data_IF_275835601661
#
_entry.id   IF_275835601661
#
_cell.length_a   1.000
_cell.length_b   1.000
_cell.length_c   1.000
_cell.angle_alpha   90.00
_cell.angle_beta   90.00
_cell.angle_gamma   90.00
#
_symmetry.space_group_name_H-M   'P 1'
#
loop_
_entity.id
_entity.type
_entity.pdbx_description
1 polymer ?
#
# COMPACT_ATOMS: atom_id res chain seq x y z
N UNK A 1 -76.21 -1.81 4.49
CA UNK A 1 -77.56 -2.72 4.93
C UNK A 1 -76.97 -3.84 4.91
N UNK A 2 -77.61 -4.83 6.16
CA UNK A 2 -76.96 -4.63 7.22
C UNK A 2 -76.35 -6.36 7.53
N UNK A 3 -75.74 -6.24 9.29
CA UNK A 3 -76.42 -7.54 9.78
C UNK A 3 -76.19 -8.98 9.61
N UNK A 4 -76.34 -9.56 10.70
CA UNK A 4 -76.01 -10.48 12.00
C UNK A 4 -75.44 -11.60 12.59
N UNK A 5 -74.60 -11.23 13.78
CA UNK A 5 -75.15 -12.04 14.89
C UNK A 5 -75.28 -13.20 14.64
N UNK A 6 -74.55 -14.13 15.41
CA UNK A 6 -74.74 -14.75 16.81
C UNK A 6 -74.18 -15.58 17.44
N UNK A 7 -73.58 -15.40 18.59
CA UNK A 7 -73.70 -16.10 19.70
C UNK A 7 -73.64 -17.89 20.23
N UNK A 8 -72.79 -17.70 21.35
CA UNK A 8 -72.97 -19.27 21.89
C UNK A 8 -71.69 -20.12 21.85
N UNK A 9 -71.23 -20.76 22.19
CA UNK A 9 -71.20 -21.32 23.47
C UNK A 9 -70.20 -21.67 24.37
N UNK A 10 -70.09 -21.37 25.93
CA UNK A 10 -69.09 -21.44 27.02
C UNK A 10 -69.31 -23.27 26.79
N UNK A 11 -68.19 -23.92 27.34
CA UNK A 11 -67.86 -25.35 28.11
C UNK A 11 -67.13 -25.85 27.80
N UNK A 12 -65.94 -25.83 28.59
CA UNK A 12 -65.15 -26.81 28.38
C UNK A 12 -63.33 -26.63 29.23
N UNK A 13 -63.53 -26.16 30.13
CA UNK A 13 -63.19 -26.38 31.53
C UNK A 13 -61.79 -27.70 31.19
N UNK A 14 -60.60 -27.60 30.36
CA UNK A 14 -59.32 -29.05 30.58
C UNK A 14 -58.69 -27.77 31.68
N UNK A 15 -58.70 -29.14 33.04
CA UNK A 15 -57.30 -28.80 33.60
C UNK A 15 -56.37 -28.78 33.31
N UNK A 16 -55.36 -28.06 33.39
CA UNK A 16 -53.85 -27.99 32.85
C UNK A 16 -53.04 -28.51 34.34
N UNK A 17 -52.17 -29.60 33.27
CA UNK A 17 -51.33 -30.26 34.48
C UNK A 17 -50.50 -29.13 35.33
N UNK A 18 -50.84 -28.71 36.70
CA UNK A 18 -49.94 -28.25 37.08
C UNK A 18 -48.35 -28.76 37.61
N UNK A 19 -47.44 -28.42 36.69
CA UNK A 19 -46.07 -27.96 36.52
C UNK A 19 -45.77 -28.40 37.94
N UNK A 20 -45.33 -29.06 39.17
CA UNK A 20 -44.24 -29.03 40.81
C UNK A 20 -43.06 -28.93 39.53
N UNK A 21 -42.97 -27.46 40.14
CA UNK A 21 -41.18 -27.04 39.94
C UNK A 21 -40.27 -27.56 40.90
N UNK A 22 -39.54 -28.88 40.88
CA UNK A 22 -38.34 -29.36 41.46
C UNK A 22 -37.54 -28.28 41.53
N UNK A 23 -37.29 -28.17 42.86
CA UNK A 23 -35.89 -27.31 43.07
C UNK A 23 -34.83 -27.97 42.47
N UNK A 24 -33.82 -27.60 41.88
CA UNK A 24 -32.53 -27.91 41.15
C UNK A 24 -31.60 -28.90 41.89
N UNK A 25 -31.22 -29.94 41.54
CA UNK A 25 -30.77 -31.11 42.94
C UNK A 25 -29.11 -29.99 43.31
N UNK A 26 -28.85 -30.45 44.18
CA UNK A 26 -27.52 -29.88 44.81
C UNK A 26 -26.42 -29.83 43.58
N UNK A 27 -26.56 -31.10 43.04
CA UNK A 27 -25.11 -31.17 41.92
C UNK A 27 -25.91 -30.01 41.02
N UNK A 28 -26.12 -29.92 40.50
CA UNK A 28 -27.11 -28.92 39.26
C UNK A 28 -26.38 -27.46 39.98
N UNK A 29 -26.81 -26.78 41.07
CA UNK A 29 -26.15 -25.70 41.97
C UNK A 29 -24.60 -25.61 41.89
N UNK A 30 -23.94 -26.99 41.91
CA UNK A 30 -22.70 -26.79 41.69
C UNK A 30 -22.20 -26.57 40.48
N UNK A 31 -22.49 -27.13 39.52
CA UNK A 31 -22.24 -26.55 38.65
C UNK A 31 -22.78 -25.36 37.63
N UNK A 32 -23.88 -24.86 37.76
CA UNK A 32 -23.90 -23.47 38.15
C UNK A 32 -23.19 -22.44 38.81
N UNK A 33 -23.00 -22.86 40.33
CA UNK A 33 -22.08 -22.46 40.60
C UNK A 33 -20.27 -22.29 40.32
N UNK A 34 -19.85 -23.09 39.68
CA UNK A 34 -18.45 -23.28 39.01
C UNK A 34 -18.59 -22.59 37.74
N UNK A 35 -19.37 -22.79 37.12
CA UNK A 35 -19.54 -21.76 35.71
C UNK A 35 -19.75 -20.50 35.88
N UNK A 36 -20.52 -20.02 37.06
CA UNK A 36 -20.52 -18.29 37.43
C UNK A 36 -19.63 -18.11 38.09
N UNK A 37 -18.64 -19.10 38.33
CA UNK A 37 -17.32 -18.73 39.41
C UNK A 37 -16.02 -18.30 38.35
N UNK A 38 -16.57 -19.52 37.23
CA UNK A 38 -15.09 -19.45 36.28
C UNK A 38 -15.39 -17.83 35.04
N UNK A 39 -17.00 -17.23 35.11
CA UNK A 39 -17.04 -16.56 34.46
C UNK A 39 -17.59 -15.09 35.28
N UNK A 40 -16.59 -15.10 36.63
CA UNK A 40 -16.34 -13.72 37.16
C UNK A 40 -15.94 -12.61 36.07
N UNK A 41 -15.97 -11.39 36.44
CA UNK A 41 -15.46 -10.77 35.20
C UNK A 41 -14.14 -10.31 36.07
N UNK A 42 -12.97 -10.72 35.16
CA UNK A 42 -11.68 -10.56 36.16
C UNK A 42 -11.08 -9.09 36.80
N UNK A 43 -10.48 -8.74 37.45
CA UNK A 43 -10.55 -7.14 38.04
C UNK A 43 -9.84 -6.45 37.25
N UNK A 44 -10.24 -5.60 36.87
CA UNK A 44 -10.32 -4.45 36.02
C UNK A 44 -8.55 -3.85 35.93
N UNK A 45 -7.79 -4.18 37.08
CA UNK A 45 -6.20 -4.02 37.06
C UNK A 45 -5.84 -4.88 36.42
N UNK A 46 -6.43 -6.50 36.66
CA UNK A 46 -5.81 -7.60 35.65
C UNK A 46 -5.99 -7.57 33.98
N UNK A 47 -7.47 -6.96 33.83
CA UNK A 47 -7.51 -6.70 32.41
C UNK A 47 -6.75 -5.56 31.46
N UNK A 48 -6.99 -4.77 32.30
CA UNK A 48 -6.14 -3.35 32.14
C UNK A 48 -4.09 -3.75 31.82
N UNK A 49 -3.65 -4.69 32.78
CA UNK A 49 -2.61 -5.57 32.77
C UNK A 49 -2.02 -6.21 31.43
N UNK A 50 -2.96 -6.90 31.45
CA UNK A 50 -3.52 -7.95 29.69
C UNK A 50 -3.21 -7.47 28.89
N UNK A 51 -4.17 -6.10 28.63
CA UNK A 51 -3.95 -5.24 27.48
C UNK A 51 -3.07 -4.50 27.19
N UNK A 52 -2.51 -4.32 28.19
CA UNK A 52 -1.34 -3.21 28.47
C UNK A 52 0.06 -4.08 28.11
N UNK A 53 0.14 -5.24 28.43
CA UNK A 53 1.16 -6.25 27.77
C UNK A 53 0.94 -6.75 26.52
N UNK A 54 -0.36 -6.95 26.33
CA UNK A 54 -0.53 -7.50 24.90
C UNK A 54 -0.03 -6.65 23.90
N UNK A 55 -0.60 -4.87 23.95
CA UNK A 55 -0.77 -3.97 23.09
C UNK A 55 1.55 -3.44 23.47
N UNK A 56 2.02 -4.18 24.06
CA UNK A 56 3.62 -3.72 24.69
C UNK A 56 4.31 -4.93 23.61
N UNK A 57 3.72 -6.13 23.67
CA UNK A 57 3.69 -7.59 23.47
C UNK A 57 4.09 -7.20 21.21
N UNK A 58 2.72 -6.18 20.97
CA UNK A 58 2.37 -6.19 19.35
C UNK A 58 3.43 -4.96 19.08
N UNK A 59 3.42 -3.84 19.78
CA UNK A 59 4.46 -2.93 19.26
C UNK A 59 5.96 -3.58 19.61
N UNK A 60 6.36 -4.41 20.35
CA UNK A 60 7.93 -4.65 20.69
C UNK A 60 7.56 -5.80 19.16
N UNK A 61 6.80 -6.77 19.00
CA UNK A 61 7.23 -7.66 17.52
C UNK A 61 6.90 -7.01 16.87
N UNK A 62 6.09 -6.13 16.38
CA UNK A 62 6.48 -5.17 15.28
C UNK A 62 7.73 -3.86 14.99
N UNK A 63 8.47 -3.63 16.44
CA UNK A 63 9.91 -2.78 16.50
C UNK A 63 10.96 -3.92 16.29
N UNK A 64 10.92 -5.45 16.46
CA UNK A 64 11.63 -6.13 16.75
C UNK A 64 11.72 -7.30 15.05
N UNK A 65 10.52 -7.20 14.09
CA UNK A 65 10.31 -8.02 13.54
C UNK A 65 10.93 -7.27 11.59
N UNK A 66 12.68 -6.72 11.97
CA UNK A 66 12.64 -5.75 10.77
C UNK A 66 13.53 -6.64 10.10
N UNK A 67 13.39 -8.41 9.96
CA UNK A 67 13.52 -8.79 8.63
C UNK A 67 12.70 -9.20 7.73
N UNK A 68 11.58 -8.90 8.14
CA UNK A 68 9.76 -9.76 7.65
C UNK A 68 9.05 -8.62 7.60
N UNK A 69 9.56 -7.50 7.51
CA UNK A 69 9.11 -5.90 7.17
C UNK A 69 9.40 -4.90 6.69
N UNK A 70 10.77 -5.40 6.20
CA UNK A 70 12.08 -4.45 5.22
C UNK A 70 11.24 -3.83 4.43
N UNK A 71 10.22 -4.47 3.73
CA UNK A 71 9.50 -3.89 2.74
C UNK A 71 8.16 -3.71 2.95
N UNK A 72 7.68 -3.78 4.10
CA UNK A 72 6.23 -3.07 4.35
C UNK A 72 5.41 -2.05 4.33
N UNK A 73 6.87 -1.06 5.09
CA UNK A 73 6.92 0.58 5.49
C UNK A 73 7.50 1.70 4.09
N UNK A 74 8.54 0.60 3.85
CA UNK A 74 9.11 1.02 2.52
C UNK A 74 9.16 0.93 1.27
N UNK A 75 9.47 1.45 -0.28
CA UNK A 75 9.69 0.83 -1.48
C UNK A 75 10.94 -0.09 -1.58
N UNK A 76 10.81 -1.12 -2.39
CA UNK A 76 12.25 -2.40 -2.53
C UNK A 76 13.08 -0.97 -3.40
N UNK A 77 14.21 -1.66 -2.91
CA UNK A 77 15.68 -0.80 -3.40
C UNK A 77 16.60 -1.65 -3.61
N UNK A 78 17.83 -1.27 -4.20
CA UNK A 78 18.89 -1.69 -4.49
C UNK A 78 19.00 -2.50 -5.50
N UNK A 79 18.20 -2.83 -6.71
CA UNK A 79 18.10 -3.11 -7.65
C UNK A 79 18.39 -1.88 -9.13
N UNK A 80 18.17 -0.85 -8.43
CA UNK A 80 18.61 0.55 -9.61
C UNK A 80 19.21 1.38 -8.59
N UNK A 81 19.97 2.23 -9.17
CA UNK A 81 20.03 3.80 -8.76
C UNK A 81 19.01 4.86 -8.49
N UNK A 82 18.15 5.21 -9.60
CA UNK A 82 16.97 5.54 -9.24
C UNK A 82 15.74 5.02 -8.40
N UNK A 83 15.92 3.48 -7.96
CA UNK A 83 15.31 2.97 -7.18
C UNK A 83 15.65 3.57 -5.15
N UNK A 84 17.09 3.72 -5.70
CA UNK A 84 17.61 3.95 -4.22
C UNK A 84 17.60 5.42 -4.01
N UNK A 85 17.18 6.30 -5.11
CA UNK A 85 16.95 7.94 -4.85
C UNK A 85 15.17 7.59 -4.32
N UNK A 86 14.12 7.15 -4.85
CA UNK A 86 12.90 7.05 -4.64
C UNK A 86 12.86 6.41 -3.05
N UNK A 87 13.61 5.38 -2.74
CA UNK A 87 13.47 4.91 -1.26
C UNK A 87 14.23 6.06 -0.58
N UNK A 88 15.04 6.70 -0.55
CA UNK A 88 15.52 7.63 0.10
C UNK A 88 14.77 8.92 0.53
N UNK A 89 13.82 9.14 -1.09
CA UNK A 89 12.88 10.39 -1.11
C UNK A 89 11.87 9.94 -0.04
N UNK A 90 11.35 8.74 -0.30
CA UNK A 90 10.02 7.78 0.59
C UNK A 90 10.55 8.11 2.19
N UNK A 91 11.62 7.60 2.61
CA UNK A 91 11.67 7.62 3.57
C UNK A 91 11.78 8.76 4.33
N UNK A 92 12.36 9.66 3.48
CA UNK A 92 12.44 11.11 4.45
C UNK A 92 11.16 11.56 4.60
N UNK A 93 9.74 11.59 3.56
CA UNK A 93 8.65 11.96 3.76
C UNK A 93 7.60 10.73 4.84
N UNK A 94 8.28 10.02 4.92
CA UNK A 94 7.99 9.04 5.91
C UNK A 94 8.39 9.07 7.26
N UNK A 95 9.49 9.55 7.75
CA UNK A 95 9.44 10.20 9.05
C UNK A 95 8.70 11.28 9.54
N UNK A 96 8.53 12.83 8.36
CA UNK A 96 7.99 13.93 8.38
C UNK A 96 6.52 13.19 8.83
N UNK A 97 5.31 12.24 8.07
CA UNK A 97 4.53 11.85 8.27
C UNK A 97 4.26 11.04 9.44
N UNK A 98 5.10 10.43 10.13
CA UNK A 98 5.21 9.54 10.91
C UNK A 98 5.19 10.97 12.67
N UNK A 99 6.01 11.68 12.35
CA UNK A 99 5.78 12.60 13.36
C UNK A 99 4.91 13.71 13.52
N UNK A 100 4.10 13.59 11.86
CA UNK A 100 2.65 14.77 12.35
C UNK A 100 1.62 13.89 12.75
N UNK A 101 1.56 12.34 12.35
CA UNK A 101 0.72 11.12 12.49
C UNK A 101 0.71 10.83 14.35
N UNK A 102 1.68 11.31 14.55
CA UNK A 102 2.29 11.22 16.79
C UNK A 102 1.38 12.46 16.94
N UNK A 103 1.61 13.53 16.38
CA UNK A 103 0.83 14.29 17.07
C UNK A 103 -0.92 14.94 16.82
N UNK A 104 -1.15 14.17 15.96
CA UNK A 104 -2.72 14.16 15.34
C UNK A 104 -3.25 12.65 16.43
N UNK A 105 -2.94 11.79 16.50
CA UNK A 105 -3.34 11.04 16.98
C UNK A 105 -3.07 10.84 18.64
N UNK A 106 -1.91 11.60 19.10
CA UNK A 106 -1.97 11.67 20.48
C UNK A 106 -2.93 12.57 20.76
N UNK A 107 -2.65 14.12 20.13
CA UNK A 107 -3.90 15.27 20.17
C UNK A 107 -5.12 14.28 20.49
N UNK A 108 -5.62 13.23 19.89
CA UNK A 108 -6.84 13.39 19.33
C UNK A 108 -7.47 11.65 20.57
N UNK A 109 -6.41 11.27 20.77
CA UNK A 109 -6.52 10.27 21.91
C UNK A 109 -6.07 10.92 23.33
N UNK A 110 -5.78 11.86 23.57
CA UNK A 110 -5.43 12.99 24.66
C UNK A 110 -6.95 13.42 24.64
N UNK A 111 -7.83 14.17 23.77
CA UNK A 111 -8.85 14.53 23.72
C UNK A 111 -10.48 13.03 23.83
N UNK A 112 -10.27 12.59 23.29
CA UNK A 112 -11.05 11.18 24.25
C UNK A 112 -10.76 10.56 25.49
N UNK A 113 -10.15 10.31 25.94
CA UNK A 113 -9.86 10.62 27.52
C UNK A 113 -10.22 11.46 28.52
N UNK A 114 -9.72 12.49 27.58
CA UNK A 114 -9.79 13.84 28.83
C UNK A 114 -10.98 14.28 28.60
N UNK A 115 -11.72 14.31 27.70
CA UNK A 115 -12.79 15.49 27.59
C UNK A 115 -14.68 14.21 27.13
N UNK A 116 -13.80 12.91 27.28
CA UNK A 116 -15.71 12.16 27.43
C UNK A 116 -16.45 12.51 28.20
N UNK A 117 -17.95 12.49 27.29
CA UNK A 117 -18.95 12.74 28.55
C UNK A 117 -19.39 11.86 29.69
N UNK A 118 -19.70 13.23 30.67
CA UNK A 118 -19.80 12.99 32.25
C UNK A 118 -21.37 13.24 32.40
N UNK A 119 -21.64 12.42 33.14
CA UNK A 119 -23.21 12.38 33.69
C UNK A 119 -22.87 13.68 34.36
N UNK A 120 -24.64 14.78 33.85
CA UNK A 120 -24.69 15.98 34.48
C UNK A 120 -23.43 17.04 34.18
N UNK A 121 -22.55 17.00 32.96
CA UNK A 121 -21.77 18.44 32.65
C UNK A 121 -22.20 18.80 31.08
N UNK A 122 -22.10 19.84 31.31
CA UNK A 122 -22.70 20.78 30.16
C UNK A 122 -20.87 20.69 29.40
N UNK A 123 -20.96 20.57 27.61
CA UNK A 123 -19.78 20.80 27.23
C UNK A 123 -19.52 22.24 26.94
N UNK A 124 -18.22 22.73 27.12
CA UNK A 124 -17.85 23.52 26.92
C UNK A 124 -18.55 24.20 25.30
N UNK A 125 -18.44 25.53 25.30
CA UNK A 125 -19.54 26.04 23.62
C UNK A 125 -18.07 26.51 22.43
N UNK A 126 -17.19 26.34 22.52
CA UNK A 126 -16.39 26.38 21.51
C UNK A 126 -16.48 26.76 20.50
N UNK A 127 -16.23 27.41 19.42
CA UNK A 127 -16.31 27.63 18.01
C UNK A 127 -15.43 27.88 17.25
N UNK A 128 -14.09 27.57 17.58
CA UNK A 128 -12.98 27.65 16.81
C UNK A 128 -11.85 28.67 17.76
N UNK A 129 -10.79 28.55 16.83
CA UNK A 129 -9.80 28.83 17.22
C UNK A 129 -8.70 29.77 16.28
N UNK A 130 -9.12 31.01 15.92
CA UNK A 130 -8.14 31.07 15.03
C UNK A 130 -6.29 31.33 14.65
N UNK A 131 -6.07 31.56 15.75
CA UNK A 131 -4.67 31.57 15.87
C UNK A 131 -4.56 30.15 15.74
N UNK A 132 -4.95 29.12 16.15
CA UNK A 132 -4.53 27.65 16.20
C UNK A 132 -4.62 27.15 14.91
N UNK A 133 -5.65 27.75 14.12
CA UNK A 133 -6.34 27.25 12.52
C UNK A 133 -5.14 28.17 11.54
N UNK A 134 -4.53 29.26 12.26
CA UNK A 134 -3.25 29.87 11.14
C UNK A 134 -2.31 28.87 11.59
N UNK A 135 -1.77 28.96 12.73
CA UNK A 135 -0.80 28.23 12.99
C UNK A 135 -0.62 26.72 12.32
N UNK A 136 -1.75 25.96 11.99
CA UNK A 136 -1.35 24.46 11.47
C UNK A 136 -1.34 24.64 10.18
N UNK A 137 -1.73 25.70 9.22
CA UNK A 137 -2.42 25.96 8.05
C UNK A 137 -0.82 26.28 7.55
N UNK A 138 -0.13 27.60 8.37
CA UNK A 138 1.07 28.19 7.98
C UNK A 138 2.17 27.01 8.26
N UNK A 139 2.28 25.86 9.54
CA UNK A 139 3.13 24.85 9.52
C UNK A 139 2.86 23.79 8.42
N UNK A 140 1.30 23.29 7.64
CA UNK A 140 1.09 22.73 6.28
C UNK A 140 2.00 23.08 5.63
N UNK A 141 1.75 24.15 5.16
CA UNK A 141 2.64 25.00 4.36
C UNK A 141 3.93 24.92 4.34
N UNK A 142 4.57 25.60 5.24
CA UNK A 142 6.37 24.96 4.97
C UNK A 142 6.42 23.58 5.36
N UNK A 143 5.50 22.72 6.08
CA UNK A 143 5.89 21.12 5.15
C UNK A 143 6.27 21.37 3.85
N UNK A 144 5.29 21.29 3.16
CA UNK A 144 4.88 21.27 1.72
C UNK A 144 5.79 21.98 0.70
N UNK A 145 6.50 23.00 1.18
CA UNK A 145 7.84 24.11 0.76
C UNK A 145 9.37 23.40 0.72
N UNK A 146 9.40 22.58 1.93
CA UNK A 146 10.35 21.95 2.41
C UNK A 146 10.30 20.74 1.62
N UNK A 147 9.36 19.51 1.52
CA UNK A 147 9.11 18.63 0.96
C UNK A 147 9.24 18.89 -0.76
N UNK A 148 8.82 20.14 -1.34
CA UNK A 148 8.76 20.32 -3.04
C UNK A 148 10.14 20.68 -3.68
N UNK A 149 11.28 21.12 -2.49
CA UNK A 149 12.45 21.82 -2.88
C UNK A 149 13.27 20.62 -2.77
N UNK A 150 13.41 19.31 -1.64
CA UNK A 150 13.91 18.41 -1.88
C UNK A 150 13.64 17.14 -3.14
N UNK A 151 12.24 17.24 -3.24
CA UNK A 151 11.88 16.37 -4.63
C UNK A 151 12.55 16.71 -5.56
N UNK A 152 12.18 18.31 -5.67
CA UNK A 152 12.99 19.15 -6.96
C UNK A 152 14.48 18.70 -7.23
N UNK A 153 15.08 18.65 -6.01
CA UNK A 153 16.46 18.54 -5.76
C UNK A 153 17.05 17.42 -6.30
N UNK A 154 15.72 16.48 -5.85
CA UNK A 154 16.79 15.16 -6.26
C UNK A 154 15.72 14.19 -7.65
N UNK A 155 15.03 15.18 -8.40
CA UNK A 155 13.81 14.51 -9.54
C UNK A 155 14.98 14.34 -10.39
N UNK A 156 16.25 15.05 -10.80
CA UNK A 156 16.95 14.76 -11.74
C UNK A 156 17.98 13.24 -11.85
N UNK A 157 18.34 12.81 -10.39
CA UNK A 157 18.81 11.73 -9.87
C UNK A 157 18.09 10.12 -10.31
N UNK A 158 16.50 10.84 -10.14
CA UNK A 158 15.71 9.83 -10.62
C UNK A 158 15.21 9.62 -11.85
N UNK A 159 15.33 10.50 -12.86
CA UNK A 159 14.74 10.70 -14.39
C UNK A 159 15.71 10.97 -15.16
N UNK A 160 17.45 10.90 -14.69
CA UNK A 160 18.23 11.17 -15.88
C UNK A 160 19.45 9.92 -15.85
N UNK A 161 19.29 8.92 -16.70
CA UNK A 161 20.10 7.92 -16.36
C UNK A 161 21.37 8.05 -16.43
N UNK A 162 22.63 7.44 -15.40
CA UNK A 162 23.53 7.69 -15.76
C UNK A 162 24.52 6.86 -16.50
N UNK A 163 25.94 6.99 -17.17
CA UNK A 163 26.35 6.24 -17.97
C UNK A 163 26.29 4.42 -17.92
N UNK A 164 26.44 3.59 -18.51
CA UNK A 164 26.86 2.40 -18.37
C UNK A 164 28.56 2.00 -17.61
N UNK A 165 28.54 1.38 -16.73
CA UNK A 165 29.78 0.99 -16.06
C UNK A 165 30.67 0.34 -17.06
N UNK A 166 32.21 0.66 -17.02
CA UNK A 166 32.69 -0.01 -17.96
C UNK A 166 33.25 -1.76 -17.69
N UNK A 167 32.07 -2.37 -16.85
CA UNK A 167 32.44 -3.83 -16.90
C UNK A 167 30.84 -4.25 -17.38
N UNK A 168 29.88 -3.25 -17.73
CA UNK A 168 28.49 -3.19 -18.62
C UNK A 168 28.74 -3.92 -19.79
N UNK A 169 27.80 -3.93 -20.60
CA UNK A 169 27.49 -4.28 -22.01
C UNK A 169 28.29 -2.90 -22.46
N UNK A 170 29.32 -3.15 -23.88
CA UNK A 170 30.33 -2.12 -24.26
C UNK A 170 29.25 -2.16 -26.01
N UNK A 171 28.40 -1.05 -25.86
CA UNK A 171 27.68 -0.45 -26.16
C UNK A 171 28.54 0.33 -27.31
N UNK A 172 28.62 -0.50 -28.85
CA UNK A 172 29.40 0.64 -30.10
C UNK A 172 28.13 1.86 -30.15
N UNK A 173 28.77 3.28 -30.43
CA UNK A 173 28.14 4.43 -30.64
C UNK A 173 26.89 4.14 -31.27
N UNK A 174 25.67 3.69 -30.75
CA UNK A 174 24.53 4.00 -31.31
C UNK A 174 23.76 5.21 -31.76
N UNK A 175 23.34 4.59 -33.06
CA UNK A 175 22.00 5.53 -33.47
C UNK A 175 20.61 5.05 -32.63
N UNK A 176 20.82 6.09 -31.71
CA UNK A 176 19.48 6.42 -30.94
C UNK A 176 19.17 7.60 -30.94
N UNK A 177 17.42 7.42 -31.83
CA UNK A 177 16.38 8.47 -32.00
C UNK A 177 16.54 9.24 -30.86
N UNK A 178 17.13 10.19 -30.29
CA UNK A 178 16.53 11.24 -29.08
C UNK A 178 15.29 11.66 -28.96
N UNK A 179 14.05 10.99 -28.88
CA UNK A 179 13.00 11.78 -28.69
C UNK A 179 12.83 12.40 -27.56
N UNK A 180 12.49 13.94 -27.52
CA UNK A 180 12.72 14.67 -26.57
C UNK A 180 12.24 14.67 -24.98
N UNK A 181 11.60 13.04 -25.26
CA UNK A 181 11.21 12.87 -24.07
C UNK A 181 11.88 11.53 -23.21
N UNK A 182 12.85 11.23 -24.53
CA UNK A 182 13.48 9.43 -23.69
C UNK A 182 14.48 10.17 -23.34
N UNK A 183 14.78 9.41 -21.99
CA UNK A 183 15.79 9.49 -21.34
C UNK A 183 17.18 9.18 -21.76
N UNK A 184 18.27 9.48 -21.53
CA UNK A 184 19.61 9.33 -22.15
C UNK A 184 20.49 9.45 -21.27
N UNK A 185 21.78 8.48 -21.32
CA UNK A 185 22.50 8.65 -20.66
C UNK A 185 23.51 9.70 -20.68
N UNK A 186 24.43 10.89 -20.45
CA UNK A 186 25.43 11.77 -21.04
C UNK A 186 26.31 11.52 -21.53
N UNK A 187 26.56 9.89 -22.25
CA UNK A 187 27.06 9.15 -23.30
C UNK A 187 26.74 9.07 -24.67
N UNK A 188 25.91 9.25 -24.42
CA UNK A 188 24.26 8.86 -25.53
C UNK A 188 24.39 7.53 -25.48
N UNK A 189 25.08 6.32 -24.59
CA UNK A 189 24.71 4.94 -24.94
C UNK A 189 24.30 4.27 -24.14
N UNK A 190 22.48 3.75 -24.48
CA UNK A 190 22.01 2.93 -23.44
C UNK A 190 21.27 2.15 -23.99
N UNK A 191 21.34 0.76 -23.77
CA UNK A 191 20.28 -0.50 -24.19
C UNK A 191 19.29 -0.62 -24.16
N UNK A 192 18.65 -0.04 -25.64
CA UNK A 192 16.81 -0.19 -25.33
C UNK A 192 16.52 -1.30 -25.38
N UNK A 193 15.24 -1.57 -24.45
CA UNK A 193 14.28 -2.76 -24.71
C UNK A 193 12.75 -2.05 -24.85
N UNK A 194 12.24 -2.37 -25.82
CA UNK A 194 11.06 -1.82 -25.71
C UNK A 194 10.03 -3.39 -25.17
N UNK A 195 8.91 -2.27 -24.39
CA UNK A 195 7.91 -2.85 -23.46
C UNK A 195 6.68 -2.60 -23.56
N UNK A 196 6.29 -4.04 -24.47
CA UNK A 196 4.52 -3.92 -24.69
C UNK A 196 3.69 -4.78 -23.82
N UNK A 197 2.52 -3.72 -23.03
CA UNK A 197 1.76 -4.51 -22.71
C UNK A 197 0.20 -4.91 -23.30
N UNK A 198 0.20 -6.19 -23.18
CA UNK A 198 -1.21 -6.50 -23.71
C UNK A 198 -1.95 -7.40 -22.82
N UNK A 199 -3.09 -7.66 -22.71
CA UNK A 199 -4.29 -8.47 -21.80
C UNK A 199 -4.00 -9.74 -22.11
N UNK A 200 -3.15 -10.77 -21.47
CA UNK A 200 -2.12 -10.36 -19.95
C UNK A 200 -1.08 -10.80 -19.91
N UNK A 201 -0.27 -9.89 -20.86
CA UNK A 201 0.82 -10.59 -20.52
C UNK A 201 2.12 -9.22 -21.04
N UNK A 202 2.64 -9.36 -20.62
CA UNK A 202 4.33 -8.35 -21.48
C UNK A 202 5.07 -9.13 -22.42
N UNK A 203 5.33 -7.89 -23.69
CA UNK A 203 6.09 -8.48 -24.32
C UNK A 203 7.45 -7.89 -24.85
N UNK A 204 8.70 -7.95 -23.90
CA UNK A 204 9.75 -7.30 -24.36
C UNK A 204 10.50 -7.18 -25.76
N UNK A 205 10.74 -6.84 -26.40
CA UNK A 205 11.34 -6.76 -27.45
C UNK A 205 12.61 -6.30 -27.58
N UNK A 206 13.87 -6.88 -27.81
CA UNK A 206 15.17 -6.18 -27.62
C UNK A 206 15.91 -5.74 -28.95
N UNK A 207 16.20 -4.49 -29.01
CA UNK A 207 16.80 -3.85 -30.07
C UNK A 207 16.89 -2.25 -30.05
N UNK A 208 17.26 -1.24 -31.18
CA UNK A 208 17.50 -0.12 -30.75
C UNK A 208 16.00 0.52 -31.77
N UNK A 209 15.41 0.09 -32.33
CA UNK A 209 14.18 0.74 -32.70
C UNK A 209 13.03 -0.15 -31.82
N UNK A 210 12.25 0.13 -31.64
CA UNK A 210 10.85 -0.28 -30.87
C UNK A 210 10.01 0.14 -32.23
N UNK A 211 9.95 -0.13 -33.12
CA UNK A 211 8.86 -0.40 -34.61
C UNK A 211 8.61 -1.98 -33.93
N UNK A 212 6.61 -1.64 -34.02
CA UNK A 212 5.97 -2.78 -33.68
C UNK A 212 6.01 -3.63 -34.95
N UNK A 213 6.31 -3.69 -36.03
CA UNK A 213 6.57 -4.26 -37.30
C UNK A 213 8.06 -4.72 -37.48
N UNK A 214 8.76 -4.74 -36.51
CA UNK A 214 10.02 -5.13 -36.69
C UNK A 214 10.36 -6.68 -36.52
N UNK A 215 9.98 -7.50 -37.86
CA UNK A 215 10.07 -8.84 -37.78
C UNK A 215 11.48 -9.13 -38.09
N UNK A 216 11.55 -10.14 -36.88
CA UNK A 216 13.10 -10.34 -36.43
C UNK A 216 13.78 -10.13 -35.17
N UNK A 217 13.69 -9.20 -34.80
CA UNK A 217 14.30 -8.91 -33.59
C UNK A 217 13.69 -10.05 -32.64
N UNK A 218 14.72 -10.42 -31.47
CA UNK A 218 14.75 -11.09 -30.62
C UNK A 218 13.73 -10.05 -29.54
N UNK A 219 12.87 -11.74 -29.19
CA UNK A 219 11.78 -10.69 -28.14
C UNK A 219 11.56 -12.48 -26.87
N UNK A 220 10.73 -11.53 -25.92
CA UNK A 220 10.27 -12.55 -24.77
C UNK A 220 8.99 -12.19 -24.13
N UNK A 221 7.98 -13.40 -23.35
CA UNK A 221 6.87 -12.98 -23.08
C UNK A 221 7.68 -13.20 -21.54
N UNK A 222 6.70 -12.25 -20.58
CA UNK A 222 6.89 -12.29 -19.23
C UNK A 222 7.90 -11.88 -18.16
N UNK A 223 8.88 -12.62 -19.05
CA UNK A 223 10.90 -12.87 -18.35
C UNK A 223 11.54 -11.77 -19.16
N UNK A 224 12.07 -10.67 -18.41
CA UNK A 224 12.24 -9.62 -19.66
C UNK A 224 14.42 -9.94 -18.79
N UNK A 225 15.12 -10.19 -20.11
CA UNK A 225 16.64 -10.02 -19.36
C UNK A 225 17.05 -9.25 -19.95
N UNK A 226 18.19 -9.06 -19.02
CA UNK A 226 18.51 -7.51 -19.18
C UNK A 226 19.90 -7.78 -18.60
N UNK A 227 21.43 -6.90 -19.04
CA UNK A 227 22.31 -6.92 -19.22
C UNK A 227 22.79 -6.69 -17.75
N UNK A 228 23.53 -6.94 -16.52
CA UNK A 228 24.09 -6.18 -15.50
C UNK A 228 25.12 -4.55 -15.85
N UNK A 229 25.05 -3.82 -14.65
CA UNK A 229 25.79 -2.77 -15.09
C UNK A 229 25.56 -1.97 -16.32
N UNK A 230 24.77 -2.26 -17.09
CA UNK A 230 24.61 -1.54 -18.42
C UNK A 230 23.56 -0.66 -17.76
N UNK A 231 23.37 1.00 -18.66
CA UNK A 231 22.15 1.74 -18.80
C UNK A 231 21.09 1.17 -19.65
N UNK A 232 20.13 0.77 -19.08
CA UNK A 232 18.53 -0.24 -20.01
C UNK A 232 17.79 1.31 -19.98
N UNK A 233 17.41 1.48 -21.06
CA UNK A 233 16.12 2.43 -21.45
C UNK A 233 15.10 1.71 -22.08
N UNK A 234 13.56 1.69 -21.42
CA UNK A 234 12.72 1.38 -21.76
C UNK A 234 12.01 2.27 -22.27
N UNK A 235 11.03 1.68 -23.72
CA UNK A 235 10.41 2.53 -24.33
C UNK A 235 8.82 1.73 -24.29
N UNK A 236 7.94 2.15 -23.58
CA UNK A 236 6.92 1.79 -23.30
C UNK A 236 5.78 2.17 -23.60
N UNK A 237 4.64 1.10 -23.88
CA UNK A 237 3.19 0.86 -24.69
C UNK A 237 2.32 0.30 -24.68
N UNK A 238 1.03 -0.04 -24.50
CA UNK A 238 0.29 -0.87 -24.53
C UNK A 238 -0.53 -0.93 -26.35
N UNK A 239 -0.60 -1.85 -26.26
CA UNK A 239 -1.54 -2.06 -27.78
C UNK A 239 -2.90 -2.33 -27.46
N UNK A 240 -3.76 -2.49 -26.52
CA UNK A 240 -4.97 -2.39 -26.11
C UNK A 240 -5.79 -2.02 -25.30
N UNK A 241 -5.73 -2.15 -23.62
CA UNK A 241 -5.47 -1.14 -22.83
C UNK A 241 -4.93 -0.53 -21.81
N UNK A 242 -4.94 0.39 -20.88
CA UNK A 242 -3.85 1.21 -20.31
C UNK A 242 -3.33 -0.06 -19.14
N UNK A 243 -2.25 -0.32 -19.38
CA UNK A 243 -1.43 -1.02 -18.19
C UNK A 243 -0.18 -0.27 -17.63
N UNK A 244 0.19 -0.35 -16.40
CA UNK A 244 1.55 0.29 -16.01
C UNK A 244 2.68 -1.06 -15.28
N UNK A 245 3.73 -0.49 -16.51
CA UNK A 245 4.71 -1.67 -16.05
C UNK A 245 5.46 -1.26 -14.76
N UNK A 246 5.78 -1.97 -14.02
CA UNK A 246 6.27 -1.64 -12.85
C UNK A 246 7.38 -3.43 -11.98
N UNK A 247 8.64 -2.96 -11.90
CA UNK A 247 9.31 -3.73 -11.21
C UNK A 247 9.76 -2.92 -9.83
N UNK A 248 9.52 -3.43 -8.61
CA UNK A 248 9.70 -2.54 -7.35
C UNK A 248 11.12 -2.01 -7.67
N UNK A 249 12.03 -2.85 -7.25
CA UNK A 249 13.51 -2.59 -6.74
C UNK A 249 14.05 -2.08 -8.54
N UNK A 250 13.50 -1.90 -9.09
CA UNK A 250 13.92 -1.16 -10.26
C UNK A 250 13.74 0.34 -11.10
N UNK A 251 12.46 0.79 -9.60
CA UNK A 251 11.98 2.07 -10.18
C UNK A 251 10.78 2.35 -9.89
N UNK A 252 10.43 3.32 -10.60
CA UNK A 252 8.64 3.82 -10.12
C UNK A 252 7.97 3.26 -11.27
N UNK A 253 6.71 3.42 -11.19
CA UNK A 253 5.39 3.06 -12.05
C UNK A 253 5.74 3.82 -13.35
N UNK A 254 5.71 2.82 -14.24
CA UNK A 254 5.14 3.79 -15.57
C UNK A 254 3.97 3.23 -16.80
N UNK A 255 3.21 4.20 -16.86
CA UNK A 255 1.92 3.56 -17.45
C UNK A 255 2.36 3.28 -19.58
N UNK A 256 1.66 2.02 -19.84
CA UNK A 256 1.97 1.66 -20.92
C UNK A 256 0.61 1.82 -21.65
N UNK A 257 0.27 3.47 -22.09
CA UNK A 257 -0.59 3.45 -22.80
C UNK A 257 -0.94 3.21 -23.87
N UNK A 258 -1.98 3.00 -24.71
CA UNK A 258 -2.25 2.98 -26.73
C UNK A 258 -2.13 4.35 -27.06
N UNK A 259 -1.31 3.91 -27.85
CA UNK A 259 -0.67 5.04 -29.05
C UNK A 259 -0.11 6.06 -28.07
N UNK A 260 0.61 6.27 -27.03
CA UNK A 260 1.54 6.82 -26.54
C UNK A 260 2.71 5.95 -25.79
N UNK A 261 3.90 6.80 -26.19
CA UNK A 261 5.39 5.73 -25.77
C UNK A 261 5.12 6.58 -24.32
N UNK A 262 5.70 5.84 -23.18
CA UNK A 262 6.26 6.20 -22.08
C UNK A 262 7.57 5.57 -21.88
N UNK A 263 8.64 6.62 -21.44
CA UNK A 263 9.95 6.04 -21.00
C UNK A 263 10.92 6.42 -19.54
N UNK A 264 11.08 4.88 -19.35
CA UNK A 264 12.27 5.08 -18.08
C UNK A 264 12.95 4.17 -18.31
N UNK A 265 14.18 4.21 -17.18
CA UNK A 265 14.91 3.70 -16.96
C UNK A 265 15.83 2.92 -15.91
N UNK A 266 16.42 1.86 -15.90
CA UNK A 266 16.97 1.46 -14.93
C UNK A 266 18.96 1.31 -15.25
N UNK A 267 19.51 0.44 -14.58
CA UNK A 267 20.77 -0.02 -13.96
C UNK A 267 20.87 -1.16 -13.40
N UNK A 268 20.39 -2.42 -13.43
CA UNK A 268 20.98 -3.00 -12.87
C UNK A 268 22.38 -3.56 -12.32
N UNK A 269 22.57 -3.93 -10.95
CA UNK A 269 24.04 -3.57 -10.35
C UNK A 269 24.65 -5.34 -10.54
N UNK A 270 24.06 -6.18 -10.73
CA UNK A 270 24.99 -7.56 -10.70
C UNK A 270 23.94 -8.24 -11.27
N UNK A 271 25.11 -9.42 -11.84
CA UNK A 271 24.16 -10.22 -13.16
C UNK A 271 23.83 -11.33 -12.20
N UNK A 272 22.61 -12.17 -12.59
CA UNK A 272 22.16 -13.32 -11.87
C UNK A 272 20.98 -12.86 -10.86
N UNK A 273 20.83 -11.50 -11.12
CA UNK A 273 19.98 -11.62 -9.58
C UNK A 273 18.07 -11.30 -10.39
N UNK A 274 17.30 -11.82 -9.78
CA UNK A 274 15.87 -12.26 -10.49
C UNK A 274 15.21 -11.00 -9.79
N UNK A 275 14.63 -9.96 -10.92
CA UNK A 275 13.41 -9.18 -9.98
C UNK A 275 11.73 -9.44 -10.74
N UNK A 276 10.84 -9.25 -9.39
CA UNK A 276 9.85 -9.91 -9.69
C UNK A 276 8.73 -8.21 -9.86
N UNK A 277 8.24 -8.14 -10.88
CA UNK A 277 7.32 -7.52 -11.42
C UNK A 277 5.65 -7.47 -11.56
N UNK A 278 4.86 -6.65 -11.81
CA UNK A 278 3.61 -6.88 -11.81
C UNK A 278 2.62 -5.64 -12.27
N UNK A 279 1.66 -5.70 -13.42
CA UNK A 279 1.01 -4.71 -14.09
C UNK A 279 0.16 -3.93 -12.83
N UNK A 280 0.63 -2.89 -12.56
CA UNK A 280 0.11 -1.63 -11.33
C UNK A 280 -1.01 -0.75 -12.29
N UNK A 281 -1.56 -1.23 -13.14
CA UNK A 281 -2.78 -0.44 -13.57
C UNK A 281 -3.75 -1.59 -13.81
N UNK A 282 -5.30 -1.61 -13.27
CA UNK A 282 -5.94 -2.44 -13.28
C UNK A 282 -6.41 -2.45 -15.18
N UNK A 283 -6.04 -3.61 -15.75
CA UNK A 283 -6.21 -3.83 -17.04
C UNK A 283 -7.58 -5.02 -17.50
N UNK A 284 -8.19 -5.65 -16.42
CA UNK A 284 -9.36 -6.53 -16.73
C UNK A 284 -9.24 -7.64 -15.48
N UNK A 285 -9.69 -8.55 -15.85
CA UNK A 285 -10.12 -9.57 -15.41
C UNK A 285 -8.72 -10.94 -14.76
N UNK A 286 -7.80 -10.87 -15.75
CA UNK A 286 -6.24 -11.53 -15.48
C UNK A 286 -5.41 -10.32 -14.50
N UNK A 287 -5.60 -8.97 -14.37
CA UNK A 287 -4.75 -8.33 -14.13
C UNK A 287 -3.95 -8.69 -12.81
N UNK A 288 -4.00 -9.52 -11.84
CA UNK A 288 -3.60 -9.66 -11.13
C UNK A 288 -2.10 -10.96 -11.48
N UNK A 289 -2.88 -11.39 -12.65
CA UNK A 289 -1.51 -12.69 -12.94
C UNK A 289 -0.76 -11.91 -14.18
N UNK A 290 -1.23 -10.83 -14.35
CA UNK A 290 0.35 -10.35 -14.97
C UNK A 290 1.67 -9.38 -14.52
N UNK A 291 1.95 -10.38 -14.30
CA UNK A 291 3.67 -10.36 -13.57
C UNK A 291 4.53 -10.14 -14.20
#
# INVERSE_FOLDING_TARGET
MPSQQAKARRDGQSAAPTFRSGRPGAAFRRIVGRIRAALRPEPASIRRRLVAALLLATIGSLVFASGAFADFLTPESGGSPNADEIDTLYKMILYIAIAVFVVVEGALLYSLFKFRAKKGRVAAQIHGNTRLEISWTIGAALILVALATVTFAKLSAIQDPPNSDPNGLQLAEGVLTASVDKPMPPDGKAYTICVTGRQYVWRYTYGADCDRNAFGLPYSYEEMVAPANTTVVLDIEATDVIHSWWIPKLGGKFDAVPGYKNYTWFKAPRAGEVYVGQCAELCGRNHADMT
#
